data_IF_127553739051
#
_entry.id   IF_127553739051
#
_cell.length_a   1.000
_cell.length_b   1.000
_cell.length_c   1.000
_cell.angle_alpha   90.00
_cell.angle_beta   90.00
_cell.angle_gamma   90.00
#
_symmetry.space_group_name_H-M   'P 1'
#
loop_
_entity.id
_entity.type
_entity.pdbx_description
1 polymer ?
#
# COMPACT_ATOMS: atom_id res chain seq x y z
N UNK A 1 8.71 -0.10 29.18
CA UNK A 1 8.26 -1.30 29.30
C UNK A 1 6.77 -1.08 28.59
N UNK A 2 6.41 -1.19 27.35
CA UNK A 2 5.38 -0.99 26.78
C UNK A 2 4.83 -2.18 25.59
N UNK A 3 4.09 -3.02 26.58
CA UNK A 3 3.59 -4.00 25.81
C UNK A 3 2.45 -3.68 25.21
N UNK A 4 2.73 -3.50 23.96
CA UNK A 4 1.48 -3.19 22.88
C UNK A 4 1.88 -4.45 21.85
N UNK A 5 1.04 -5.92 22.42
CA UNK A 5 0.86 -6.61 22.03
C UNK A 5 1.56 -7.53 20.75
N UNK A 6 1.66 -8.67 21.36
CA UNK A 6 2.13 -9.85 20.86
C UNK A 6 0.93 -9.86 19.96
N UNK A 7 1.24 -9.51 18.70
CA UNK A 7 0.33 -9.44 17.63
C UNK A 7 0.54 -10.75 17.24
N UNK A 8 0.19 -12.09 17.57
CA UNK A 8 -0.20 -13.19 17.07
C UNK A 8 0.64 -13.87 16.32
N UNK A 9 2.11 -14.58 15.96
CA UNK A 9 2.74 -14.57 15.42
C UNK A 9 2.33 -14.70 13.98
N UNK A 10 2.51 -13.49 12.97
CA UNK A 10 2.09 -13.38 11.63
C UNK A 10 3.42 -13.58 10.63
N UNK A 11 3.76 -14.72 10.10
CA UNK A 11 4.95 -15.42 9.63
C UNK A 11 4.91 -14.76 8.60
N UNK A 12 4.44 -13.81 7.68
CA UNK A 12 4.27 -13.20 6.09
C UNK A 12 4.65 -11.67 6.78
N UNK A 13 5.83 -11.49 5.56
CA UNK A 13 6.30 -10.01 6.25
C UNK A 13 6.06 -8.93 5.03
N UNK A 14 5.35 -7.52 5.42
CA UNK A 14 4.86 -7.34 4.69
C UNK A 14 5.46 -6.02 4.96
N UNK A 15 6.57 -5.44 3.77
CA UNK A 15 7.08 -4.17 4.17
C UNK A 15 6.93 -3.19 3.29
N UNK A 16 5.74 -1.69 4.04
CA UNK A 16 5.97 -0.37 2.84
C UNK A 16 6.60 0.44 2.89
N UNK A 17 6.95 0.62 1.89
CA UNK A 17 7.86 1.80 1.64
C UNK A 17 7.24 3.18 1.50
N UNK A 18 6.86 3.95 2.02
CA UNK A 18 6.41 5.08 1.87
C UNK A 18 7.53 6.38 2.76
N UNK A 19 7.57 7.20 2.09
CA UNK A 19 8.73 8.34 2.49
C UNK A 19 7.56 9.90 2.29
N UNK A 20 6.79 10.26 3.37
CA UNK A 20 6.14 11.31 3.59
C UNK A 20 4.67 11.15 3.47
N UNK A 21 3.96 9.93 3.63
CA UNK A 21 2.93 9.91 3.59
C UNK A 21 2.18 9.56 5.00
N UNK A 22 1.24 10.10 5.47
CA UNK A 22 0.76 9.58 6.69
C UNK A 22 0.76 7.81 7.44
N UNK A 23 0.45 7.99 8.83
CA UNK A 23 0.81 6.85 9.03
C UNK A 23 -0.41 5.75 8.69
N UNK A 24 -1.53 6.39 9.26
CA UNK A 24 -2.87 5.54 8.66
C UNK A 24 -2.95 4.73 7.60
N UNK A 25 -2.53 5.84 6.65
CA UNK A 25 -2.22 5.24 5.12
C UNK A 25 -1.76 3.74 5.33
N UNK A 26 -0.25 4.24 5.57
CA UNK A 26 0.35 3.28 5.17
C UNK A 26 0.01 2.01 6.24
N UNK A 27 -0.83 2.15 7.49
CA UNK A 27 -1.21 1.26 8.24
C UNK A 27 -2.60 0.21 7.40
N UNK A 28 -3.22 1.17 6.84
CA UNK A 28 -4.31 0.44 5.78
C UNK A 28 -3.65 0.07 4.82
N UNK A 29 -2.57 0.44 4.02
CA UNK A 29 -1.85 0.13 2.80
C UNK A 29 -1.92 -1.26 2.93
N UNK A 30 -0.98 -1.79 4.36
CA UNK A 30 -0.48 -3.29 4.88
C UNK A 30 -1.77 -4.15 5.47
N UNK A 31 -2.44 -3.80 5.80
CA UNK A 31 -3.88 -4.37 6.03
C UNK A 31 -4.81 -4.63 4.91
N UNK A 32 -4.81 -4.12 3.95
CA UNK A 32 -5.45 -4.40 2.58
C UNK A 32 -4.81 -5.48 2.02
N UNK A 33 -3.05 -5.14 1.68
CA UNK A 33 -2.38 -6.12 1.56
C UNK A 33 -2.26 -7.55 1.71
N UNK A 34 -2.56 -7.79 3.31
CA UNK A 34 -2.81 -8.79 4.30
C UNK A 34 -3.60 -9.72 3.76
N UNK A 35 -5.41 -8.34 3.88
CA UNK A 35 -6.34 -9.07 3.70
C UNK A 35 -6.18 -9.52 2.02
N UNK A 36 -5.82 -9.20 1.02
CA UNK A 36 -5.78 -9.95 -0.02
C UNK A 36 -5.15 -10.26 -0.34
N UNK A 37 -4.03 -11.13 0.38
CA UNK A 37 -3.10 -12.38 0.10
C UNK A 37 -3.62 -13.41 0.31
N UNK A 38 -4.52 -13.15 1.87
CA UNK A 38 -5.18 -14.20 2.66
C UNK A 38 -6.77 -14.77 1.81
N UNK A 39 -7.41 -14.04 1.03
CA UNK A 39 -8.15 -14.25 -0.07
C UNK A 39 -7.45 -14.87 -1.36
N UNK A 40 -6.41 -14.56 -1.87
CA UNK A 40 -5.34 -14.81 -3.57
C UNK A 40 -4.93 -16.43 -2.61
N UNK A 41 -4.37 -16.86 -1.86
CA UNK A 41 -3.66 -17.78 -1.38
C UNK A 41 -4.26 -18.42 0.10
N UNK A 42 -5.06 -19.35 -0.01
CA UNK A 42 -5.62 -19.95 0.55
C UNK A 42 -5.10 -20.88 1.54
N UNK A 43 -3.32 -21.27 1.29
CA UNK A 43 -2.29 -21.82 2.17
C UNK A 43 -2.02 -21.10 2.42
N UNK A 44 -1.99 -20.96 4.31
CA UNK A 44 -1.21 -20.65 5.20
C UNK A 44 0.10 -20.87 5.26
N UNK A 45 1.03 -21.89 5.22
CA UNK A 45 1.97 -22.37 4.81
C UNK A 45 2.74 -21.64 3.74
N UNK A 46 2.35 -21.26 2.64
CA UNK A 46 2.54 -20.63 1.59
C UNK A 46 3.01 -19.16 1.87
N UNK A 47 1.85 -18.57 2.29
CA UNK A 47 1.63 -16.65 2.64
C UNK A 47 2.65 -16.91 3.57
N UNK A 48 2.40 -17.79 4.54
CA UNK A 48 4.11 -17.61 5.79
C UNK A 48 5.12 -17.66 5.20
N UNK A 49 5.72 -17.86 4.19
CA UNK A 49 7.07 -18.04 3.15
C UNK A 49 7.55 -16.48 2.62
N UNK A 50 6.12 -16.07 2.26
CA UNK A 50 6.15 -14.75 1.27
C UNK A 50 6.69 -13.45 1.76
N UNK A 51 7.33 -12.77 1.00
CA UNK A 51 7.82 -11.42 1.54
C UNK A 51 7.02 -10.72 0.22
N UNK A 52 6.42 -9.35 1.01
CA UNK A 52 6.04 -8.35 0.07
C UNK A 52 6.62 -6.99 0.21
N UNK A 53 7.29 -6.07 -0.72
CA UNK A 53 7.37 -4.80 -0.53
C UNK A 53 6.77 -4.36 -1.36
N UNK A 54 6.08 -3.23 -0.34
CA UNK A 54 5.19 -2.34 -1.10
C UNK A 54 5.70 -1.04 -1.16
N UNK A 55 5.90 -0.30 -2.75
CA UNK A 55 6.80 0.87 -2.85
C UNK A 55 5.76 2.04 -3.28
N UNK A 56 5.34 3.21 -2.29
CA UNK A 56 4.44 4.16 -3.00
C UNK A 56 5.59 5.17 -3.56
N UNK A 57 5.91 5.55 -5.10
CA UNK A 57 6.19 6.32 -5.43
C UNK A 57 5.28 7.54 -5.41
N UNK A 58 6.23 8.94 -5.31
CA UNK A 58 5.53 9.90 -5.71
C UNK A 58 5.47 10.00 -7.19
N UNK A 59 4.20 10.15 -7.65
CA UNK A 59 4.26 11.08 -9.13
C UNK A 59 4.98 12.40 -9.28
N UNK A 60 5.65 12.58 -10.22
CA UNK A 60 7.00 13.83 -10.31
C UNK A 60 5.77 15.28 -10.34
N UNK A 61 4.40 15.00 -10.74
CA UNK A 61 3.23 15.91 -10.85
C UNK A 61 2.73 16.05 -9.59
N UNK A 62 2.83 15.83 -8.60
CA UNK A 62 2.70 15.50 -7.17
C UNK A 62 1.24 14.81 -7.40
N UNK A 63 0.87 13.85 -7.78
CA UNK A 63 -0.24 13.05 -8.23
C UNK A 63 -1.49 13.61 -9.16
N UNK A 64 -1.12 14.61 -9.68
CA UNK A 64 -2.31 15.41 -10.17
C UNK A 64 -2.13 14.51 -11.61
N UNK A 65 -3.08 14.25 -12.27
CA UNK A 65 -3.95 13.52 -13.50
C UNK A 65 -3.20 14.45 -14.18
N UNK A 66 -2.36 13.99 -15.36
CA UNK A 66 -1.95 15.02 -16.33
C UNK A 66 -3.04 15.32 -17.49
N UNK A 67 -2.81 16.65 -17.69
CA UNK A 67 -4.20 17.13 -18.88
C UNK A 67 -3.58 16.85 -20.37
N UNK A 68 -4.52 16.05 -20.95
CA UNK A 68 -4.10 15.44 -22.33
C UNK A 68 -3.79 16.57 -22.80
N UNK A 69 -3.13 16.20 -24.33
CA UNK A 69 -2.03 17.78 -24.63
C UNK A 69 -3.16 18.02 -25.60
N UNK A 70 -4.27 18.16 -25.77
CA UNK A 70 -5.43 19.14 -26.15
C UNK A 70 -6.35 19.36 -25.41
N UNK A 71 -5.94 19.04 -24.08
CA UNK A 71 -7.02 19.43 -23.39
C UNK A 71 -7.14 20.94 -22.81
N UNK A 72 -7.97 21.68 -23.11
CA UNK A 72 -8.10 23.41 -22.48
C UNK A 72 -7.72 23.35 -21.20
N UNK A 73 -6.69 24.25 -20.58
CA UNK A 73 -6.45 24.07 -19.20
C UNK A 73 -7.44 25.02 -18.41
N UNK A 74 -8.15 26.00 -19.75
CA UNK A 74 -9.21 26.56 -18.89
C UNK A 74 -10.70 26.18 -18.75
N UNK A 75 -11.17 24.81 -19.58
CA UNK A 75 -12.17 23.89 -19.40
C UNK A 75 -11.52 22.33 -19.93
N UNK A 76 -11.16 21.93 -18.06
CA UNK A 76 -10.66 20.39 -17.96
C UNK A 76 -11.55 19.76 -18.39
N UNK A 77 -12.72 19.51 -18.76
CA UNK A 77 -14.43 18.70 -18.28
C UNK A 77 -14.79 19.10 -19.93
N UNK A 78 -14.42 18.83 -20.89
CA UNK A 78 -14.66 18.89 -22.16
C UNK A 78 -14.04 17.45 -22.59
#
# INVERSE_FOLDING_TARGET
MVEVLHILEYPMKIKVHARNIDTKLRLALFAMTEFALARLIPSRRLRNNLSINVHLKHHDEGGEAMMSKNTNPKRPRE
#
